data_IF_372486395548
#
_entry.id   IF_372486395548
#
_cell.length_a   1.000
_cell.length_b   1.000
_cell.length_c   1.000
_cell.angle_alpha   90.00
_cell.angle_beta   90.00
_cell.angle_gamma   90.00
#
_symmetry.space_group_name_H-M   'P 1'
#
loop_
_entity.id
_entity.type
_entity.pdbx_description
1 polymer ?
#
# COMPACT_ATOMS: atom_id res chain seq x y z
N UNK A 1 -9.85 29.17 -39.36
CA UNK A 1 -9.27 27.75 -39.27
C UNK A 1 -9.90 26.37 -38.59
N UNK A 2 -10.19 25.71 -39.61
CA UNK A 2 -11.20 24.56 -38.72
C UNK A 2 -10.64 23.24 -37.87
N UNK A 3 -10.52 23.39 -37.04
CA UNK A 3 -10.21 22.19 -35.70
C UNK A 3 -11.30 21.25 -35.52
N UNK A 4 -11.72 20.40 -36.20
CA UNK A 4 -11.93 19.40 -36.41
C UNK A 4 -12.21 18.52 -35.24
N UNK A 5 -12.59 18.33 -33.89
CA UNK A 5 -12.59 17.95 -32.73
C UNK A 5 -12.88 16.72 -32.82
N UNK A 6 -12.32 15.63 -33.20
CA UNK A 6 -13.14 14.48 -33.70
C UNK A 6 -13.64 14.08 -31.96
N UNK A 7 -15.04 13.24 -32.27
CA UNK A 7 -15.61 13.41 -31.34
C UNK A 7 -15.80 12.01 -30.36
N UNK A 8 -14.19 11.23 -30.79
CA UNK A 8 -13.59 9.71 -31.14
C UNK A 8 -12.73 9.88 -30.14
N UNK A 9 -12.19 11.48 -30.22
CA UNK A 9 -10.74 11.89 -29.54
C UNK A 9 -10.81 12.14 -28.31
N UNK A 10 -12.46 13.00 -27.94
CA UNK A 10 -12.61 13.37 -26.80
C UNK A 10 -13.10 11.80 -26.10
N UNK A 11 -13.56 11.21 -26.34
CA UNK A 11 -14.37 9.47 -25.91
C UNK A 11 -13.33 9.29 -25.23
N UNK A 12 -12.10 9.18 -25.98
CA UNK A 12 -10.81 8.35 -25.76
C UNK A 12 -9.89 8.85 -24.60
N UNK A 13 -9.83 10.62 -24.87
CA UNK A 13 -9.46 11.16 -23.26
C UNK A 13 -10.10 11.10 -21.97
N UNK A 14 -11.52 11.06 -22.31
CA UNK A 14 -12.49 10.42 -21.19
C UNK A 14 -12.03 9.29 -20.62
N UNK A 15 -12.26 8.12 -21.54
CA UNK A 15 -12.03 7.07 -21.60
C UNK A 15 -10.41 6.82 -20.75
N UNK A 16 -9.29 7.39 -20.78
CA UNK A 16 -7.74 7.19 -20.69
C UNK A 16 -7.97 8.63 -19.77
N UNK A 17 -8.60 8.69 -18.77
CA UNK A 17 -8.79 9.64 -17.92
C UNK A 17 -7.99 9.38 -16.58
N UNK A 18 -7.86 10.35 -16.38
CA UNK A 18 -6.25 10.45 -15.17
C UNK A 18 -6.83 9.11 -13.71
N UNK A 19 -7.75 8.97 -13.84
CA UNK A 19 -8.71 7.71 -12.86
C UNK A 19 -8.04 6.28 -13.47
N UNK A 20 -8.35 6.08 -14.57
CA UNK A 20 -8.01 4.79 -15.61
C UNK A 20 -6.53 4.63 -15.05
N UNK A 21 -5.87 5.80 -15.86
CA UNK A 21 -4.64 6.30 -15.65
C UNK A 21 -3.74 5.13 -14.81
N UNK A 22 -4.32 6.13 -13.51
CA UNK A 22 -3.70 5.45 -11.95
C UNK A 22 -4.33 3.99 -11.45
N UNK A 23 -5.29 3.72 -11.77
CA UNK A 23 -5.32 2.12 -11.31
C UNK A 23 -4.80 1.33 -12.66
N UNK A 24 -4.96 1.82 -13.62
CA UNK A 24 -4.04 1.02 -14.73
C UNK A 24 -2.41 0.81 -14.75
N UNK A 25 -1.89 1.65 -13.75
CA UNK A 25 -0.49 1.88 -13.16
C UNK A 25 -0.60 0.77 -11.98
N UNK A 26 -1.49 1.13 -10.85
CA UNK A 26 -1.46 0.20 -9.80
C UNK A 26 -1.59 -1.30 -10.24
N UNK A 27 -2.52 -1.23 -10.89
CA UNK A 27 -2.64 -2.72 -11.18
C UNK A 27 -2.35 -3.56 -11.93
N UNK A 28 -1.23 -2.64 -12.93
CA UNK A 28 -0.71 -3.63 -13.70
C UNK A 28 0.72 -3.65 -13.29
N UNK A 29 1.09 -2.98 -12.38
CA UNK A 29 2.66 -2.67 -11.47
C UNK A 29 3.16 -4.29 -11.67
N UNK A 30 2.03 -5.20 -11.51
CA UNK A 30 3.34 -6.34 -10.47
C UNK A 30 3.68 -7.20 -11.85
N UNK A 31 2.53 -7.27 -12.73
CA UNK A 31 3.14 -7.24 -14.19
C UNK A 31 4.69 -7.25 -14.59
N UNK A 32 4.74 -5.63 -14.61
CA UNK A 32 5.69 -4.83 -15.24
C UNK A 32 7.00 -4.75 -14.52
N UNK A 33 6.90 -4.38 -13.34
CA UNK A 33 7.87 -4.71 -11.99
C UNK A 33 8.48 -6.29 -11.80
N UNK A 34 7.97 -7.15 -12.41
CA UNK A 34 8.55 -8.82 -11.91
C UNK A 34 7.55 -9.22 -11.22
N UNK A 35 7.56 -9.00 -10.08
CA UNK A 35 7.18 -9.47 -8.51
C UNK A 35 5.93 -10.41 -8.92
N UNK A 36 4.93 -10.58 -9.96
CA UNK A 36 4.25 -11.12 -10.41
C UNK A 36 4.59 -12.44 -10.78
N UNK A 37 5.29 -12.57 -12.01
CA UNK A 37 6.72 -13.38 -12.77
C UNK A 37 7.56 -13.97 -11.68
N UNK A 38 7.94 -13.12 -11.04
CA UNK A 38 8.51 -13.96 -9.91
C UNK A 38 7.94 -14.72 -8.47
N UNK A 39 6.54 -14.59 -8.15
CA UNK A 39 6.00 -15.63 -7.23
C UNK A 39 5.28 -16.61 -8.33
N UNK A 40 4.79 -16.71 -9.99
CA UNK A 40 5.27 -17.63 -10.34
C UNK A 40 6.13 -18.52 -10.21
N UNK A 41 7.27 -18.36 -10.48
CA UNK A 41 8.57 -18.92 -10.62
C UNK A 41 8.82 -19.29 -9.27
N UNK A 42 8.64 -18.90 -7.92
CA UNK A 42 8.55 -19.24 -6.65
C UNK A 42 7.72 -19.95 -6.37
N UNK A 43 6.66 -20.49 -7.02
CA UNK A 43 5.58 -21.56 -6.70
C UNK A 43 4.34 -20.89 -5.99
N UNK A 44 4.18 -19.74 -6.06
CA UNK A 44 3.16 -18.77 -5.16
C UNK A 44 1.69 -19.32 -5.71
N UNK A 45 1.71 -19.84 -6.88
CA UNK A 45 0.22 -20.31 -7.79
C UNK A 45 0.57 -22.08 -8.02
N UNK A 46 1.01 -22.65 -7.12
CA UNK A 46 0.88 -23.79 -7.74
C UNK A 46 -0.32 -24.57 -7.25
N UNK A 47 -0.70 -24.12 -6.10
CA UNK A 47 -2.35 -24.59 -5.46
C UNK A 47 -3.33 -23.00 -5.90
N UNK A 48 -4.74 -23.55 -6.23
CA UNK A 48 -5.72 -22.40 -6.37
C UNK A 48 -5.69 -21.31 -5.44
N UNK A 49 -5.76 -22.18 -3.98
CA UNK A 49 -6.21 -21.19 -3.12
C UNK A 49 -4.65 -20.00 -2.60
N UNK A 50 -3.41 -20.64 -3.01
CA UNK A 50 -2.05 -19.53 -3.41
C UNK A 50 -2.65 -18.59 -3.91
N UNK A 51 -3.23 -19.05 -5.02
CA UNK A 51 -3.74 -17.96 -6.42
C UNK A 51 -4.31 -16.79 -5.90
N UNK A 52 -5.50 -17.54 -5.04
CA UNK A 52 -6.71 -16.81 -4.48
C UNK A 52 -6.17 -15.62 -3.62
N UNK A 53 -5.26 -16.04 -2.75
CA UNK A 53 -3.89 -15.37 -1.48
C UNK A 53 -3.33 -14.13 -2.49
N UNK A 54 -2.82 -14.58 -3.25
CA UNK A 54 -1.33 -13.60 -4.69
C UNK A 54 -2.78 -12.83 -5.40
N UNK A 55 -3.59 -13.20 -5.50
CA UNK A 55 -4.58 -12.34 -6.14
C UNK A 55 -5.14 -11.29 -5.66
N UNK A 56 -5.57 -11.20 -4.32
CA UNK A 56 -5.96 -10.48 -3.31
C UNK A 56 -4.70 -9.07 -2.90
N UNK A 57 -3.43 -9.84 -2.62
CA UNK A 57 -2.71 -9.82 -1.79
C UNK A 57 -1.81 -8.46 -2.92
N UNK A 58 -1.39 -8.71 -4.30
CA UNK A 58 -0.70 -8.57 -4.90
C UNK A 58 -1.32 -7.32 -6.21
N UNK A 59 -2.73 -8.22 -6.70
CA UNK A 59 -3.60 -7.33 -7.51
C UNK A 59 -4.63 -6.51 -7.08
N UNK A 60 -5.17 -7.02 -6.03
CA UNK A 60 -6.66 -6.34 -5.55
C UNK A 60 -5.36 -5.92 -4.12
N UNK A 61 -4.44 -5.35 -3.67
CA UNK A 61 -3.87 -4.89 -2.18
C UNK A 61 -4.16 -3.38 -2.64
N UNK A 62 -3.65 -2.77 -1.39
CA UNK A 62 -4.54 -1.76 -0.21
C UNK A 62 -4.15 -0.46 -1.63
N UNK A 63 -3.40 -1.02 -2.45
CA UNK A 63 -2.48 0.33 -3.30
C UNK A 63 -4.33 0.55 -4.29
N UNK A 64 -4.54 -0.65 -5.05
CA UNK A 64 -5.91 -0.80 -5.76
C UNK A 64 -6.98 -0.38 -4.89
N UNK A 65 -7.02 -0.26 -4.23
CA UNK A 65 -8.47 -0.22 -2.74
C UNK A 65 -7.88 1.23 -2.47
N UNK A 66 -6.87 1.81 -2.15
CA UNK A 66 -6.81 3.18 -2.19
C UNK A 66 -7.22 4.25 -3.28
N UNK A 67 -6.28 3.90 -4.51
CA UNK A 67 -6.93 4.23 -5.94
C UNK A 67 -8.37 4.59 -5.94
N UNK A 68 -8.83 3.23 -5.80
CA UNK A 68 -10.79 3.40 -6.19
C UNK A 68 -11.56 4.32 -5.82
N UNK A 69 -10.96 4.43 -4.02
CA UNK A 69 -12.41 4.85 -3.01
C UNK A 69 -11.44 6.15 -3.03
N UNK A 70 -9.76 6.52 -3.10
CA UNK A 70 -9.93 8.09 -3.16
C UNK A 70 -9.57 8.76 -4.22
N UNK A 71 -9.54 8.41 -5.28
CA UNK A 71 -8.68 8.99 -6.58
C UNK A 71 -10.01 8.91 -7.61
N UNK A 72 -10.74 7.34 -7.51
CA UNK A 72 -11.27 7.66 -8.78
C UNK A 72 -13.32 8.30 -8.82
N UNK A 73 -13.14 9.16 -9.48
CA UNK A 73 -14.35 10.03 -9.23
C UNK A 73 -15.55 9.22 -10.21
N UNK A 74 -16.94 9.87 -9.58
CA UNK A 74 -17.41 9.16 -10.82
C UNK A 74 -19.01 7.70 -9.99
N UNK A 75 -19.66 7.29 -10.98
CA UNK A 75 -20.96 6.62 -10.28
C UNK A 75 -20.22 5.03 -10.27
N UNK A 76 -20.97 4.24 -9.30
CA UNK A 76 -20.33 3.00 -9.11
C UNK A 76 -20.67 2.33 -10.79
N UNK A 77 -21.05 1.93 -11.86
CA UNK A 77 -21.22 1.65 -13.05
C UNK A 77 -19.70 2.33 -14.18
N UNK A 78 -19.43 3.57 -13.75
CA UNK A 78 -18.37 4.23 -14.53
C UNK A 78 -17.30 3.58 -14.05
N UNK A 79 -16.77 3.31 -12.51
CA UNK A 79 -15.39 2.81 -12.01
C UNK A 79 -15.73 1.09 -12.48
N UNK A 80 -16.58 0.20 -12.09
CA UNK A 80 -16.81 -0.54 -12.78
C UNK A 80 -16.35 -1.01 -14.03
N UNK A 81 -16.76 -0.20 -15.27
CA UNK A 81 -16.23 0.17 -16.42
C UNK A 81 -14.64 0.49 -16.82
N UNK A 82 -14.08 1.12 -15.65
CA UNK A 82 -13.09 1.28 -15.90
C UNK A 82 -12.30 0.43 -15.40
N UNK A 83 -12.55 -0.65 -13.87
CA UNK A 83 -12.03 -1.67 -13.37
C UNK A 83 -12.18 -2.81 -14.49
N UNK A 84 -13.01 -3.24 -15.21
CA UNK A 84 -13.52 -4.06 -16.26
C UNK A 84 -12.49 -3.70 -17.32
N UNK A 85 -11.85 -2.29 -17.68
CA UNK A 85 -11.37 -1.94 -18.74
C UNK A 85 -9.82 -2.47 -18.80
N UNK A 86 -8.99 -2.24 -17.45
CA UNK A 86 -8.18 -2.26 -17.10
C UNK A 86 -7.39 -3.87 -16.60
N UNK A 87 -8.48 -4.89 -16.12
CA UNK A 87 -8.61 -6.04 -15.74
C UNK A 87 -8.39 -6.73 -16.67
N UNK A 88 -9.41 -6.53 -17.81
CA UNK A 88 -9.73 -7.96 -19.04
C UNK A 88 -7.72 -8.18 -19.59
N UNK A 89 -7.18 -6.84 -20.32
CA UNK A 89 -5.65 -7.14 -20.21
C UNK A 89 -5.08 -7.72 -19.02
N UNK A 90 -4.98 -7.30 -17.94
CA UNK A 90 -4.31 -8.02 -16.98
C UNK A 90 -4.55 -9.06 -16.75
N UNK A 91 -5.56 -9.66 -17.02
CA UNK A 91 -5.83 -11.17 -16.65
C UNK A 91 -5.36 -11.60 -17.96
N UNK A 92 -5.36 -11.43 -18.73
CA UNK A 92 -5.43 -11.81 -20.52
C UNK A 92 -3.07 -12.24 -20.32
N UNK A 93 -2.99 -11.03 -19.85
CA UNK A 93 -1.08 -11.09 -19.58
C UNK A 93 -0.89 -11.92 -18.37
N UNK A 94 -1.47 -11.66 -17.03
CA UNK A 94 -0.98 -13.03 -16.04
C UNK A 94 -1.11 -13.78 -16.56
N UNK A 95 -2.15 -14.90 -17.97
CA UNK A 95 -1.98 -15.94 -18.50
C UNK A 95 -0.84 -16.33 -18.99
N UNK A 96 -0.36 -15.13 -20.44
CA UNK A 96 1.13 -14.92 -20.92
C UNK A 96 2.06 -15.21 -20.19
N UNK A 97 2.06 -14.51 -19.02
CA UNK A 97 3.48 -14.72 -17.99
C UNK A 97 4.07 -15.93 -17.90
N UNK A 98 2.67 -16.41 -17.16
CA UNK A 98 2.46 -17.93 -16.67
C UNK A 98 2.88 -19.13 -18.04
N UNK A 99 2.69 -18.58 -18.97
CA UNK A 99 2.45 -19.90 -20.43
C UNK A 99 4.13 -19.75 -20.25
N UNK A 100 4.97 -18.62 -19.99
CA UNK A 100 5.81 -18.34 -20.54
C UNK A 100 7.29 -18.43 -19.64
N UNK A 101 6.53 -18.55 -17.78
CA UNK A 101 7.63 -18.70 -16.55
C UNK A 101 8.44 -19.93 -16.67
N UNK A 102 8.04 -20.87 -17.85
CA UNK A 102 9.52 -22.01 -17.95
C UNK A 102 10.65 -21.59 -18.58
N UNK A 103 10.05 -20.82 -19.48
CA UNK A 103 11.22 -20.30 -20.66
C UNK A 103 12.13 -19.16 -19.73
N UNK A 104 11.49 -18.52 -18.43
CA UNK A 104 12.06 -17.33 -17.83
C UNK A 104 12.75 -18.83 -16.98
N UNK A 105 12.50 -19.80 -16.13
CA UNK A 105 12.88 -20.78 -14.84
C UNK A 105 14.07 -20.98 -15.64
N UNK A 106 13.97 -21.50 -17.13
CA UNK A 106 15.43 -22.52 -17.86
C UNK A 106 16.50 -21.90 -17.63
N UNK A 107 16.52 -20.44 -17.18
CA UNK A 107 18.41 -19.76 -17.52
C UNK A 107 18.38 -19.15 -15.72
N UNK A 108 17.69 -19.81 -14.93
CA UNK A 108 17.44 -19.03 -13.37
C UNK A 108 17.86 -19.95 -12.44
N UNK A 109 19.01 -19.97 -11.76
CA UNK A 109 18.90 -21.26 -10.03
C UNK A 109 17.73 -20.65 -9.27
N UNK A 110 16.26 -21.30 -9.41
CA UNK A 110 14.84 -21.46 -8.47
C UNK A 110 15.16 -20.96 -7.38
N UNK A 111 16.36 -21.62 -6.79
CA UNK A 111 16.40 -21.36 -5.23
C UNK A 111 17.34 -20.76 -4.90
N UNK A 112 17.72 -19.66 -5.56
CA UNK A 112 18.41 -18.41 -5.31
C UNK A 112 16.96 -17.21 -5.46
N UNK A 113 16.82 -17.33 -6.92
CA UNK A 113 15.71 -16.19 -7.24
C UNK A 113 14.60 -16.68 -6.38
N UNK A 114 13.99 -17.87 -5.81
CA UNK A 114 13.10 -17.93 -4.87
C UNK A 114 13.28 -16.80 -3.25
N UNK A 115 14.82 -17.11 -2.78
CA UNK A 115 15.09 -16.14 -1.82
C UNK A 115 14.83 -14.45 -1.71
N UNK A 116 15.70 -13.94 -3.37
CA UNK A 116 14.81 -12.50 -3.52
C UNK A 116 13.64 -12.57 -3.48
N UNK A 117 13.04 -13.25 -4.39
CA UNK A 117 11.30 -12.70 -4.63
C UNK A 117 10.75 -13.17 -3.11
N UNK A 118 11.12 -13.60 -2.35
CA UNK A 118 11.00 -13.43 -0.70
C UNK A 118 11.46 -12.04 -0.21
N UNK A 119 12.39 -11.77 -0.33
CA UNK A 119 13.00 -10.60 0.08
C UNK A 119 12.34 -9.35 -0.41
N UNK A 120 12.46 -9.21 -1.58
CA UNK A 120 11.35 -8.11 -2.50
C UNK A 120 9.63 -7.97 -1.73
N UNK A 121 9.37 -9.13 -1.52
CA UNK A 121 7.86 -8.99 -0.68
C UNK A 121 8.17 -8.56 0.34
N UNK A 122 8.86 -8.89 0.90
CA UNK A 122 9.09 -8.50 2.52
C UNK A 122 9.46 -7.12 2.66
N UNK A 123 10.50 -6.41 1.91
CA UNK A 123 10.98 -5.21 1.51
C UNK A 123 9.50 -4.12 1.17
N UNK A 124 8.75 -4.80 0.16
CA UNK A 124 7.58 -3.74 -0.47
C UNK A 124 6.32 -3.58 0.84
N UNK A 125 6.05 -4.89 1.64
CA UNK A 125 5.10 -4.96 2.90
C UNK A 125 6.19 -4.17 3.52
N UNK A 126 7.58 -3.93 4.37
CA UNK A 126 7.70 -3.02 5.33
C UNK A 126 8.07 -1.92 4.64
N UNK A 127 7.95 -1.48 3.38
CA UNK A 127 7.95 -0.04 2.89
C UNK A 127 6.61 0.37 3.16
N UNK A 128 5.83 -0.46 2.88
CA UNK A 128 3.99 -0.07 3.02
C UNK A 128 3.75 0.33 4.63
N UNK A 129 4.19 -0.61 5.17
CA UNK A 129 4.09 -0.71 6.73
C UNK A 129 4.43 0.86 7.64
N UNK A 130 6.01 1.00 6.79
CA UNK A 130 6.34 2.45 7.89
C UNK A 130 7.02 3.28 6.65
N UNK A 131 7.13 3.91 7.11
CA UNK A 131 7.97 5.17 6.50
C UNK A 131 9.18 5.10 6.77
N UNK A 132 9.36 5.02 7.84
CA UNK A 132 10.87 4.89 8.86
C UNK A 132 11.15 4.01 8.08
N UNK A 133 11.33 2.67 8.02
CA UNK A 133 11.45 1.31 7.73
C UNK A 133 12.40 1.45 6.34
N UNK A 134 11.22 2.09 5.47
CA UNK A 134 11.20 2.23 3.71
C UNK A 134 12.42 3.10 3.55
N UNK A 135 13.36 3.72 4.81
CA UNK A 135 14.41 4.45 4.19
C UNK A 135 15.64 3.75 4.41
N UNK A 136 15.66 2.25 4.87
CA UNK A 136 16.49 1.66 5.52
C UNK A 136 16.71 0.80 4.69
N UNK A 137 15.46 0.24 3.92
CA UNK A 137 15.50 -1.02 2.84
C UNK A 137 15.85 -0.55 1.65
N UNK A 138 16.45 -1.38 0.51
CA UNK A 138 16.85 -1.72 -0.37
C UNK A 138 15.96 -1.23 -1.28
N UNK A 139 15.79 -0.17 -2.72
CA UNK A 139 14.48 -0.20 -3.13
C UNK A 139 13.84 -1.53 -3.74
N UNK A 140 13.40 -2.02 -3.72
CA UNK A 140 12.91 -3.56 -4.60
C UNK A 140 13.50 -4.00 -5.97
N UNK A 141 13.45 -3.15 -6.26
CA UNK A 141 13.90 -2.71 -8.04
C UNK A 141 15.14 -3.26 -8.01
N UNK A 142 16.13 -3.35 -6.90
CA UNK A 142 17.84 -3.46 -6.47
C UNK A 142 18.00 -4.89 -6.05
N UNK A 143 17.21 -5.17 -5.16
CA UNK A 143 16.66 -6.06 -4.71
C UNK A 143 16.33 -7.66 -5.93
N UNK A 144 15.69 -7.20 -6.97
CA UNK A 144 14.84 -7.66 -8.14
C UNK A 144 16.22 -7.85 -8.96
N UNK A 145 17.16 -7.03 -9.52
CA UNK A 145 17.99 -6.71 -10.14
C UNK A 145 19.31 -7.97 -9.34
N UNK A 146 19.97 -7.90 -8.19
CA UNK A 146 20.90 -8.08 -7.61
C UNK A 146 20.20 -9.99 -7.73
N UNK A 147 19.05 -9.86 -7.47
CA UNK A 147 18.33 -11.23 -7.55
C UNK A 147 18.76 -12.22 -8.89
N UNK A 148 18.50 -11.20 -9.86
CA UNK A 148 18.38 -11.67 -11.21
C UNK A 148 19.82 -12.07 -12.05
N UNK A 149 20.64 -10.98 -11.10
CA UNK A 149 21.85 -11.47 -11.57
C UNK A 149 22.53 -12.75 -10.90
N UNK A 150 22.27 -12.60 -9.67
CA UNK A 150 22.94 -13.89 -8.66
C UNK A 150 22.05 -15.10 -9.67
N UNK A 151 21.22 -15.44 -9.82
CA UNK A 151 20.68 -16.72 -9.70
C UNK A 151 20.75 -16.90 -11.48
N UNK A 152 21.06 -16.00 -12.91
CA UNK A 152 21.60 -16.15 -13.87
C UNK A 152 22.44 -17.87 -14.17
N UNK A 153 21.87 -18.51 -14.59
CA UNK A 153 22.24 -20.04 -14.87
C UNK A 153 22.37 -20.26 -16.73
N UNK A 154 23.26 -19.34 -17.46
CA UNK A 154 22.89 -19.78 -18.90
C UNK A 154 23.21 -20.99 -19.48
N UNK A 155 23.99 -21.51 -18.63
CA UNK A 155 24.10 -23.22 -19.45
C UNK A 155 22.81 -23.80 -19.50
N UNK A 156 21.65 -23.38 -18.51
CA UNK A 156 20.11 -24.32 -18.80
C UNK A 156 19.39 -23.59 -20.05
N UNK A 157 19.92 -22.51 -20.55
CA UNK A 157 18.61 -21.96 -21.24
C UNK A 157 18.29 -22.57 -22.28
N UNK A 158 16.92 -23.06 -21.87
CA UNK A 158 15.97 -23.94 -22.96
C UNK A 158 14.69 -22.94 -23.24
N UNK A 159 13.94 -22.75 -24.50
CA UNK A 159 12.85 -22.30 -25.05
C UNK A 159 11.97 -23.20 -24.80
N UNK A 160 11.47 -23.57 -23.77
CA UNK A 160 9.93 -23.96 -23.44
C UNK A 160 9.25 -23.68 -23.08
N UNK A 161 7.71 -23.69 -24.06
CA UNK A 161 6.69 -23.30 -23.60
C UNK A 161 5.36 -24.20 -22.96
N UNK A 162 5.17 -23.35 -21.70
CA UNK A 162 4.97 -24.66 -21.06
C UNK A 162 3.52 -25.30 -20.89
N UNK A 163 3.85 -26.52 -21.14
CA UNK A 163 3.29 -27.96 -21.28
C UNK A 163 1.72 -28.51 -20.05
N UNK A 164 2.10 -27.36 -18.83
CA UNK A 164 1.23 -27.11 -17.46
C UNK A 164 -0.08 -26.55 -17.66
N UNK A 165 -1.41 -27.06 -17.96
CA UNK A 165 -2.58 -26.18 -18.03
C UNK A 165 -3.09 -25.21 -16.66
N UNK A 166 -2.49 -25.91 -15.60
CA UNK A 166 -3.12 -25.81 -14.16
C UNK A 166 -2.15 -24.28 -13.65
N UNK A 167 -0.94 -24.44 -14.09
CA UNK A 167 -0.33 -23.19 -13.37
C UNK A 167 -1.01 -21.93 -14.34
N UNK A 168 -1.38 -21.68 -15.59
CA UNK A 168 -1.88 -20.95 -16.74
C UNK A 168 -3.25 -20.52 -15.92
N UNK A 169 -4.24 -21.73 -15.48
CA UNK A 169 -5.54 -21.22 -14.85
C UNK A 169 -5.38 -21.08 -13.42
N UNK A 170 -4.23 -20.78 -12.65
CA UNK A 170 -3.77 -20.83 -11.51
C UNK A 170 -3.55 -18.76 -11.64
N UNK A 171 -2.84 -18.64 -12.47
CA UNK A 171 -2.34 -17.71 -12.66
C UNK A 171 -3.92 -16.42 -13.08
N UNK A 172 -4.22 -17.03 -13.96
CA UNK A 172 -5.24 -16.36 -14.32
C UNK A 172 -6.36 -15.80 -13.05
N UNK A 173 -6.47 -17.05 -11.99
CA UNK A 173 -7.37 -16.86 -11.29
C UNK A 173 -6.71 -15.97 -10.33
N UNK A 174 -5.62 -15.82 -9.95
CA UNK A 174 -5.25 -14.93 -9.50
C UNK A 174 -5.17 -13.17 -9.74
N UNK A 175 -5.28 -13.48 -11.30
CA UNK A 175 -5.32 -11.94 -12.00
C UNK A 175 -6.71 -11.77 -11.70
N UNK A 176 -8.08 -12.73 -12.10
CA UNK A 176 -9.27 -12.75 -11.91
C UNK A 176 -9.76 -12.45 -10.60
N UNK A 177 -9.57 -12.68 -9.17
CA UNK A 177 -9.70 -12.56 -7.85
C UNK A 177 -9.35 -11.36 -7.47
N UNK A 178 -8.16 -10.61 -7.89
CA UNK A 178 -7.84 -9.16 -8.04
C UNK A 178 -9.02 -8.33 -8.76
N UNK A 179 -9.16 -8.44 -9.45
CA UNK A 179 -10.05 -7.93 -10.68
C UNK A 179 -10.76 -7.69 -10.17
N UNK A 180 -12.26 -9.36 -9.88
CA UNK A 180 -13.10 -9.08 -9.24
C UNK A 180 -13.13 -8.48 -7.36
N UNK A 181 -11.92 -8.35 -6.83
CA UNK A 181 -12.15 -7.84 -5.82
C UNK A 181 -11.81 -6.16 -6.19
N UNK A 182 -11.54 -5.75 -7.12
CA UNK A 182 -11.14 -4.44 -7.18
C UNK A 182 -12.88 -3.67 -7.90
N UNK A 183 -13.25 -4.83 -8.36
CA UNK A 183 -14.94 -4.69 -8.96
C UNK A 183 -15.98 -4.72 -7.92
N UNK A 184 -15.29 -5.76 -6.78
CA UNK A 184 -16.48 -5.52 -5.74
C UNK A 184 -16.27 -4.09 -5.12
N UNK A 185 -14.79 -3.31 -5.05
CA UNK A 185 -14.86 -2.38 -4.06
C UNK A 185 -15.40 -0.81 -4.51
N UNK A 186 -15.42 -1.46 -6.15
CA UNK A 186 -15.63 -0.03 -6.94
C UNK A 186 -16.93 0.04 -6.86
N UNK A 187 -18.16 -0.82 -6.81
CA UNK A 187 -19.63 -1.11 -6.75
C UNK A 187 -19.91 -1.04 -5.22
N UNK A 188 -18.98 -0.83 -4.10
CA UNK A 188 -19.44 -0.99 -3.04
C UNK A 188 -18.77 0.73 -2.80
N UNK A 189 -18.20 1.59 -3.42
CA UNK A 189 -17.40 2.51 -3.59
C UNK A 189 -18.70 3.44 -2.10
N UNK A 190 -19.22 3.89 -2.83
CA UNK A 190 -20.54 4.52 -2.10
C UNK A 190 -20.45 4.43 -0.61
N UNK A 191 -20.84 3.00 -0.07
CA UNK A 191 -20.83 2.62 1.68
C UNK A 191 -19.21 2.83 1.95
N UNK A 192 -17.91 2.57 0.96
CA UNK A 192 -16.80 1.82 1.61
C UNK A 192 -16.20 3.40 1.65
N UNK A 193 -15.97 4.48 1.01
CA UNK A 193 -15.79 5.99 1.36
C UNK A 193 -16.23 6.25 2.91
N UNK A 194 -17.22 6.01 3.49
CA UNK A 194 -17.87 6.40 4.09
C UNK A 194 -17.87 5.40 5.50
N UNK A 195 -17.08 4.17 5.23
CA UNK A 195 -17.03 3.42 6.88
C UNK A 195 -15.80 2.81 6.35
N UNK A 196 -14.46 3.18 5.48
CA UNK A 196 -13.26 2.25 5.79
C UNK A 196 -12.19 3.09 5.85
N UNK A 197 -11.49 2.81 6.82
CA UNK A 197 -10.27 3.74 7.20
C UNK A 197 -8.76 2.82 6.29
N UNK A 198 -8.30 3.88 5.42
CA UNK A 198 -7.52 3.32 3.87
C UNK A 198 -6.22 3.08 4.33
N UNK A 199 -6.19 3.92 6.02
CA UNK A 199 -4.76 3.90 6.45
C UNK A 199 -4.42 2.37 6.77
N UNK A 200 -5.78 2.40 7.93
CA UNK A 200 -5.66 0.83 9.01
C UNK A 200 -5.77 -0.08 7.57
N UNK A 201 -6.35 -0.27 6.81
CA UNK A 201 -6.30 -1.44 5.74
C UNK A 201 -4.93 -1.55 4.95
N UNK A 202 -4.11 -0.42 4.39
CA UNK A 202 -2.97 -0.36 4.09
C UNK A 202 -1.75 -0.85 4.93
N UNK A 203 -2.00 -0.77 6.11
CA UNK A 203 -0.94 -1.41 7.24
C UNK A 203 -0.98 -2.74 7.68
N UNK A 204 -2.82 -3.00 7.56
CA UNK A 204 -3.05 -4.49 7.84
C UNK A 204 -2.94 -5.47 6.84
N UNK A 205 -2.63 -5.02 5.20
CA UNK A 205 -2.74 -5.32 4.09
C UNK A 205 -1.05 -5.77 3.78
N UNK A 206 -0.44 -5.05 4.47
CA UNK A 206 1.11 -4.69 4.30
C UNK A 206 1.58 -5.96 5.20
N UNK A 207 1.09 -5.86 6.27
CA UNK A 207 1.02 -7.38 7.42
C UNK A 207 0.66 -8.49 6.59
N UNK A 208 0.28 -8.51 5.87
CA UNK A 208 -0.31 -9.99 5.54
C UNK A 208 0.21 -10.14 4.03
N UNK A 209 1.33 -9.08 3.44
CA UNK A 209 2.04 -9.19 2.45
C UNK A 209 2.83 -9.39 2.82
N UNK A 210 3.66 -9.05 4.27
CA UNK A 210 4.91 -9.77 4.57
C UNK A 210 5.00 -11.05 5.05
N UNK A 211 3.40 -11.72 4.98
CA UNK A 211 3.67 -13.52 5.52
C UNK A 211 3.46 -14.24 4.34
N UNK A 212 3.54 -13.90 3.49
CA UNK A 212 2.95 -13.69 1.80
C UNK A 212 4.97 -15.19 1.63
N UNK A 213 5.95 -14.46 1.73
CA UNK A 213 6.92 -15.17 1.47
C UNK A 213 7.31 -16.20 2.46
N UNK A 214 6.92 -16.39 4.31
CA UNK A 214 6.48 -16.82 5.23
C UNK A 214 6.34 -18.34 4.57
N UNK A 215 4.89 -18.21 4.09
CA UNK A 215 4.20 -19.23 3.19
C UNK A 215 4.91 -19.85 1.85
N UNK A 216 5.34 -19.57 0.84
CA UNK A 216 5.80 -19.99 0.15
C UNK A 216 7.18 -20.63 0.56
N UNK A 217 8.18 -20.23 1.58
CA UNK A 217 8.48 -21.14 1.99
C UNK A 217 8.96 -21.96 2.92
N UNK A 218 7.62 -22.86 2.85
CA UNK A 218 7.12 -23.65 3.40
C UNK A 218 7.05 -23.81 4.73
N UNK A 219 7.09 -22.63 5.74
CA UNK A 219 7.29 -22.38 7.06
C UNK A 219 5.40 -22.75 7.39
N UNK A 220 5.01 -22.98 8.38
CA UNK A 220 3.04 -23.25 8.74
C UNK A 220 2.59 -22.06 8.71
N UNK A 221 2.50 -21.60 8.00
CA UNK A 221 1.93 -20.18 8.05
C UNK A 221 0.63 -20.31 6.91
N UNK A 222 0.71 -21.27 6.05
CA UNK A 222 -0.21 -21.35 4.79
C UNK A 222 -1.30 -20.45 5.00
N UNK A 223 -2.25 -20.20 5.24
CA UNK A 223 -3.28 -19.23 4.89
C UNK A 223 -3.10 -17.86 6.19
N UNK A 224 -2.03 -18.42 6.63
CA UNK A 224 -2.01 -16.93 7.77
C UNK A 224 -1.92 -15.81 6.53
N UNK A 225 -1.34 -15.38 5.75
CA UNK A 225 -1.59 -14.09 4.78
C UNK A 225 -3.20 -13.66 4.48
N UNK A 226 -3.90 -14.53 4.08
CA UNK A 226 -5.14 -14.53 3.83
C UNK A 226 -6.02 -14.12 5.30
N UNK A 227 -5.75 -15.02 6.54
CA UNK A 227 -6.65 -14.69 7.67
C UNK A 227 -6.22 -13.01 8.01
N UNK A 228 -4.61 -12.84 7.75
CA UNK A 228 -4.53 -11.53 8.10
C UNK A 228 -4.91 -10.38 6.97
N UNK A 229 -5.18 -10.14 6.06
CA UNK A 229 -5.49 -9.68 5.09
C UNK A 229 -7.17 -9.31 5.13
N UNK A 230 -7.70 -10.62 5.93
CA UNK A 230 -9.86 -10.44 6.38
C UNK A 230 -9.52 -9.61 7.68
N UNK A 231 -8.61 -10.17 8.80
CA UNK A 231 -8.51 -9.74 10.02
C UNK A 231 -8.56 -7.62 9.18
N UNK A 232 -7.16 -7.59 9.13
CA UNK A 232 -7.27 -6.14 8.45
C UNK A 232 -8.39 -5.40 7.70
N UNK A 233 -9.21 -6.62 7.11
CA UNK A 233 -10.50 -5.83 6.25
C UNK A 233 -11.31 -5.52 7.06
N UNK A 234 -11.53 -6.50 7.92
CA UNK A 234 -13.00 -6.31 9.33
C UNK A 234 -12.47 -5.00 10.05
N UNK A 235 -11.17 -4.78 10.76
CA UNK A 235 -10.65 -3.97 11.70
C UNK A 235 -10.71 -2.37 10.95
N UNK A 236 -10.67 -2.50 9.17
CA UNK A 236 -10.69 -1.25 9.00
C UNK A 236 -11.82 -0.56 8.68
N UNK A 237 -12.62 -1.52 8.88
CA UNK A 237 -14.26 -0.75 8.33
C UNK A 237 -14.47 -0.39 9.99
N UNK A 238 -14.79 1.04 9.88
CA UNK A 238 -15.10 1.43 10.93
C UNK A 238 -16.29 1.71 10.68
N UNK A 239 -17.47 0.96 11.74
CA UNK A 239 -18.88 1.04 11.84
C UNK A 239 -19.06 2.12 12.80
N UNK A 240 -19.86 3.24 12.39
CA UNK A 240 -20.67 4.22 13.58
C UNK A 240 -21.87 3.56 14.15
N UNK A 241 -20.79 2.65 15.36
CA UNK A 241 -21.82 2.40 16.60
C UNK A 241 -22.41 3.50 17.18
N UNK A 242 -23.36 4.10 17.18
CA UNK A 242 -24.15 4.84 18.35
C UNK A 242 -23.85 4.24 19.84
N UNK A 243 -22.35 4.07 20.29
CA UNK A 243 -22.46 4.29 20.90
C UNK A 243 -22.42 5.60 22.10
N UNK A 244 -23.48 5.46 22.22
CA UNK A 244 -24.70 6.08 23.24
C UNK A 244 -24.01 6.45 24.63
N UNK A 245 -23.16 7.36 24.88
CA UNK A 245 -21.42 7.68 25.38
C UNK A 245 -22.81 8.67 26.24
N UNK A 246 -23.64 8.20 26.79
CA UNK A 246 -24.62 8.85 27.91
C UNK A 246 -23.71 8.87 28.93
N UNK A 247 -22.43 9.72 28.73
CA UNK A 247 -21.50 10.02 30.32
C UNK A 247 -21.22 11.60 30.14
N UNK A 248 -22.02 12.48 29.15
CA UNK A 248 -22.84 13.58 29.28
C UNK A 248 -23.58 14.09 30.23
N UNK A 249 -23.90 13.99 31.53
CA UNK A 249 -24.43 14.34 32.32
C UNK A 249 -23.60 14.20 33.87
N UNK A 250 -23.29 15.05 34.68
CA UNK A 250 -23.71 16.21 34.67
C UNK A 250 -23.13 16.98 35.66
N UNK A 251 -22.68 18.45 35.68
CA UNK A 251 -21.74 19.13 36.62
C UNK A 251 -22.61 19.15 37.87
N UNK A 252 -21.53 18.33 38.72
CA UNK A 252 -22.25 18.01 40.30
C UNK A 252 -21.47 19.41 40.90
N UNK A 253 -22.18 20.47 40.86
CA UNK A 253 -22.68 22.08 42.39
C UNK A 253 -23.23 20.96 43.40
N UNK A 254 -22.32 21.29 44.30
CA UNK A 254 -22.61 21.47 46.01
C UNK A 254 -22.69 20.48 46.73
N UNK A 255 -22.32 20.61 48.26
CA UNK A 255 -21.24 20.34 49.00
C UNK A 255 -20.90 19.57 50.12
N UNK A 256 -19.66 19.63 50.42
CA UNK A 256 -19.52 18.99 52.29
C UNK A 256 -19.81 17.65 52.25
N UNK A 257 -18.92 16.64 52.48
CA UNK A 257 -17.87 16.43 54.08
C UNK A 257 -16.91 15.18 53.94
N UNK A 258 -15.81 15.53 54.86
CA UNK A 258 -14.89 14.62 55.59
C UNK A 258 -14.69 13.41 55.79
N UNK A 259 -13.09 13.18 55.43
CA UNK A 259 -12.42 11.83 56.26
C UNK A 259 -11.84 11.01 54.49
N UNK A 260 -10.79 11.05 54.47
CA UNK A 260 -9.31 11.12 55.34
C UNK A 260 -8.67 9.73 54.74
N UNK A 261 -7.38 10.24 54.25
CA UNK A 261 -5.94 9.54 54.55
C UNK A 261 -4.28 10.35 53.79
N UNK A 262 -4.06 10.72 55.18
CA UNK A 262 -2.57 11.40 54.86
C UNK A 262 -1.51 10.63 53.96
N UNK A 263 -0.46 10.69 53.27
CA UNK A 263 0.71 10.16 53.83
C UNK A 263 1.99 11.60 52.79
N UNK A 264 2.86 11.21 53.31
CA UNK A 264 3.60 13.09 53.46
C UNK A 264 5.29 13.22 53.19
N UNK A 265 5.50 14.19 52.69
CA UNK A 265 7.34 14.39 52.35
C UNK A 265 8.00 14.06 51.03
N UNK A 266 8.74 14.92 50.76
CA UNK A 266 8.76 16.40 51.23
C UNK A 266 9.86 17.07 50.27
N UNK A 267 10.11 18.46 50.93
CA UNK A 267 11.22 19.05 49.90
C UNK A 267 11.34 20.49 49.04
N UNK A 268 10.58 21.18 49.75
CA UNK A 268 11.06 22.76 48.93
C UNK A 268 10.99 23.59 50.46
N UNK A 269 11.17 24.81 50.78
CA UNK A 269 12.62 25.89 50.06
C UNK A 269 13.45 26.63 51.37
N UNK A 270 14.21 26.83 51.28
CA UNK A 270 14.30 28.14 51.55
C UNK A 270 15.61 29.74 50.88
N UNK A 271 15.22 30.73 51.39
CA UNK A 271 15.34 31.66 50.99
C UNK A 271 15.57 32.48 50.25
N UNK A 272 15.28 34.10 49.83
CA UNK A 272 15.12 34.88 51.23
C UNK A 272 14.51 36.38 50.41
N UNK A 273 14.26 37.29 51.20
CA UNK A 273 14.24 38.25 51.15
C UNK A 273 14.50 39.45 49.72
N UNK A 274 13.21 39.87 49.56
CA UNK A 274 12.60 41.67 49.65
C UNK A 274 14.23 42.38 48.90
N UNK A 275 13.25 43.49 47.96
CA UNK A 275 13.28 44.83 47.65
C UNK A 275 14.51 45.54 47.67
N UNK A 276 15.09 46.04 46.16
CA UNK A 276 15.09 47.80 46.18
C UNK A 276 15.65 48.16 44.53
N UNK A 277 14.73 48.94 44.10
CA UNK A 277 14.42 49.78 42.77
C UNK A 277 15.86 50.54 42.97
N UNK A 278 16.44 50.43 41.31
CA UNK A 278 16.90 52.11 41.00
C UNK A 278 16.71 51.98 39.53
N UNK A 279 16.73 53.45 38.96
CA UNK A 279 16.10 53.57 37.50
C UNK A 279 17.70 53.93 36.70
N UNK A 280 17.20 53.40 35.47
CA UNK A 280 18.21 54.53 34.44
C UNK A 280 17.88 53.90 32.96
N UNK A 281 16.54 54.66 32.80
CA UNK A 281 16.47 55.07 31.30
C UNK A 281 17.64 55.75 30.34
N UNK A 282 17.31 54.53 29.12
CA UNK A 282 17.52 55.98 27.55
C UNK A 282 16.80 55.35 26.66
N UNK A 283 15.92 55.13 25.79
CA UNK A 283 15.74 55.71 24.95
C UNK A 283 16.12 54.80 23.32
N UNK A 284 15.28 55.51 22.07
CA UNK A 284 15.17 54.39 21.10
C UNK A 284 15.55 54.38 19.40
N UNK A 285 15.84 53.68 18.47
CA UNK A 285 15.71 53.42 17.55
C UNK A 285 16.96 53.74 16.44
N UNK A 286 17.28 53.59 15.43
CA UNK A 286 16.93 53.00 14.20
C UNK A 286 17.74 51.82 13.17
N UNK A 287 17.58 50.96 12.54
CA UNK A 287 18.07 50.22 10.56
C UNK A 287 18.95 50.43 10.70
N UNK A 288 19.31 49.17 9.84
CA UNK A 288 19.80 49.76 8.86
C UNK A 288 19.72 47.91 7.49
N UNK A 289 18.94 48.80 6.98
CA UNK A 289 18.50 48.05 5.39
C UNK A 289 19.61 47.80 4.30
N UNK A 290 20.38 46.56 3.49
CA UNK A 290 21.10 46.33 2.49
C UNK A 290 20.58 45.02 1.96
N UNK A 291 19.61 45.15 1.20
CA UNK A 291 20.12 44.34 0.21
C UNK A 291 21.44 43.75 -0.28
N UNK A 292 21.44 42.29 -0.43
CA UNK A 292 21.93 41.68 -1.30
C UNK A 292 21.77 40.48 -2.16
N UNK A 293 21.29 40.40 -3.16
CA UNK A 293 21.09 39.04 -4.27
C UNK A 293 21.69 38.32 -4.60
N UNK A 294 22.78 37.52 -4.20
CA UNK A 294 23.57 36.58 -5.17
C UNK A 294 23.57 35.40 -5.09
N UNK A 295 23.25 34.39 -6.19
CA UNK A 295 23.73 33.12 -6.47
C UNK A 295 22.56 32.10 -6.68
N UNK A 296 21.43 32.06 -6.24
CA UNK A 296 20.44 30.63 -7.03
C UNK A 296 20.42 30.96 -7.93
N UNK A 297 20.70 29.71 -9.03
CA UNK A 297 20.41 29.70 -10.38
C UNK A 297 19.22 28.71 -10.43
N UNK A 298 18.26 28.69 -11.28
CA UNK A 298 17.01 28.18 -11.12
C UNK A 298 16.32 27.26 -12.43
N UNK A 299 17.13 25.93 -11.89
CA UNK A 299 16.32 24.98 -12.49
C UNK A 299 17.19 23.81 -12.45
N UNK A 300 17.07 23.01 -11.27
CA UNK A 300 17.47 21.52 -10.57
C UNK A 300 16.26 21.20 -9.81
#
# INVERSE_FOLDING_TARGET
MSTSRHPVALRLERIVGGDTRLLALVMMLPLIDGVFPALILAGALDDPLGAVQVGLLIFGGSATVAVILAEMSGTPREQATIVMLVGIPLILLAGVQAALAPAIGSVLDIVIFERFAALVIVAIAAKTASATIGDYLPNPVVIIGLGLVASIDPAGAEFVVMDNPSLVANAVLAAGVGVAFALAIALGGPYLRGCMDIDRFRFGSAVALGLLPLSMLGMAFGQAPLAALLVAGVFAIDLPLERDSSDSATGDDSPTDSLGALTDGGGSDADDADSSDDDSDSGPYPADDSTDTQGRAPWL
#
